data_IF_001032811889
#
_entry.id   IF_001032811889
#
_cell.length_a   1.000
_cell.length_b   1.000
_cell.length_c   1.000
_cell.angle_alpha   90.00
_cell.angle_beta   90.00
_cell.angle_gamma   90.00
#
_symmetry.space_group_name_H-M   'P 1'
#
loop_
_entity.id
_entity.type
_entity.pdbx_description
1 polymer ?
#
# COMPACT_ATOMS: atom_id res chain seq x y z
N UNK A 1 2.75 37.15 -13.19
CA UNK A 1 2.05 35.80 -14.36
C UNK A 1 0.68 36.24 -14.67
N UNK A 2 0.42 37.09 -15.79
CA UNK A 2 -1.09 37.34 -15.94
C UNK A 2 -1.90 36.67 -16.68
N UNK A 3 -3.17 36.14 -15.62
CA UNK A 3 -3.97 35.35 -16.09
C UNK A 3 -4.95 35.70 -16.53
N UNK A 4 -5.58 34.88 -17.81
CA UNK A 4 -7.04 35.13 -18.26
C UNK A 4 -8.32 34.53 -17.88
N UNK A 5 -9.32 35.33 -17.91
CA UNK A 5 -10.65 34.14 -18.07
C UNK A 5 -11.04 32.62 -18.31
N UNK A 6 -10.09 32.58 -19.63
CA UNK A 6 -9.88 31.42 -20.43
C UNK A 6 -8.98 30.77 -20.05
N UNK A 7 -8.58 31.32 -19.09
CA UNK A 7 -7.33 29.87 -18.38
C UNK A 7 -8.02 29.69 -16.95
N UNK A 8 -8.60 29.76 -16.71
CA UNK A 8 -9.25 30.03 -14.98
C UNK A 8 -9.37 28.06 -15.03
N UNK A 9 -9.71 27.06 -16.28
CA UNK A 9 -9.44 25.92 -15.92
C UNK A 9 -7.99 25.58 -15.41
N UNK A 10 -7.33 25.61 -15.97
CA UNK A 10 -5.95 25.82 -15.97
C UNK A 10 -4.85 26.69 -14.83
N UNK A 11 -5.52 27.24 -14.35
CA UNK A 11 -5.73 28.50 -13.13
C UNK A 11 -5.59 27.60 -11.68
N UNK A 12 -7.02 26.63 -11.87
CA UNK A 12 -7.80 25.69 -10.75
C UNK A 12 -7.01 24.86 -11.04
N UNK A 13 -6.63 23.88 -11.51
CA UNK A 13 -6.02 23.05 -11.73
C UNK A 13 -4.36 22.93 -10.82
N UNK A 14 -3.48 24.19 -11.69
CA UNK A 14 -1.91 24.19 -10.80
C UNK A 14 -2.23 24.54 -10.00
N UNK A 15 -3.46 25.13 -8.98
CA UNK A 15 -3.46 25.45 -7.66
C UNK A 15 -3.65 24.66 -6.91
N UNK A 16 -4.66 23.47 -7.48
CA UNK A 16 -5.17 22.25 -6.73
C UNK A 16 -4.08 21.46 -6.64
N UNK A 17 -3.46 20.99 -8.31
CA UNK A 17 -2.86 19.76 -7.97
C UNK A 17 -1.06 19.53 -7.73
N UNK A 18 -0.57 20.91 -8.33
CA UNK A 18 0.54 21.01 -8.29
C UNK A 18 1.18 20.84 -6.78
N UNK A 19 0.70 21.29 -5.92
CA UNK A 19 1.03 21.09 -4.47
C UNK A 19 0.50 19.81 -4.03
N UNK A 20 -0.40 18.46 -4.30
CA UNK A 20 0.06 17.56 -4.09
C UNK A 20 0.40 16.26 -4.26
N UNK A 21 1.65 17.35 -5.75
CA UNK A 21 2.71 16.41 -6.28
C UNK A 21 3.38 15.68 -5.13
N UNK A 22 4.18 16.30 -4.54
CA UNK A 22 4.95 16.36 -3.20
C UNK A 22 4.55 14.89 -2.61
N UNK A 23 2.89 14.68 -1.76
CA UNK A 23 2.42 13.78 -1.39
C UNK A 23 1.90 12.54 -1.92
N UNK A 24 2.08 13.04 -3.40
CA UNK A 24 2.05 11.59 -4.29
C UNK A 24 3.55 11.05 -4.37
N UNK A 25 4.27 11.83 -4.73
CA UNK A 25 5.83 11.29 -4.65
C UNK A 25 6.21 10.69 -3.51
N UNK A 26 5.75 11.14 -2.20
CA UNK A 26 5.81 10.24 -0.87
C UNK A 26 4.42 8.60 -0.62
N UNK A 27 3.64 9.15 -1.01
CA UNK A 27 3.05 8.07 -1.36
C UNK A 27 3.81 6.46 -1.89
N UNK A 28 4.19 7.25 -3.17
CA UNK A 28 4.92 6.27 -4.22
C UNK A 28 5.86 5.26 -3.36
N UNK A 29 7.02 6.44 -3.05
CA UNK A 29 8.05 5.81 -2.21
C UNK A 29 7.55 4.90 -1.19
N UNK A 30 6.61 5.49 0.01
CA UNK A 30 5.99 4.71 0.57
C UNK A 30 5.29 3.54 0.69
N UNK A 31 4.97 3.19 -0.11
CA UNK A 31 4.15 2.36 -0.87
C UNK A 31 5.52 1.14 -1.05
N UNK A 32 6.54 1.66 -2.17
CA UNK A 32 7.46 0.87 -2.88
C UNK A 32 8.58 -0.10 -1.80
N UNK A 33 8.54 0.89 -0.27
CA UNK A 33 9.29 0.54 0.77
C UNK A 33 8.44 -0.03 1.25
N UNK A 34 7.16 0.08 1.71
CA UNK A 34 6.39 -0.93 2.27
C UNK A 34 6.62 -2.86 1.62
N UNK A 35 6.48 -2.46 0.07
CA UNK A 35 6.18 -3.97 -0.77
C UNK A 35 7.92 -4.24 -0.52
N UNK A 36 8.97 -3.50 -0.36
CA UNK A 36 10.37 -4.43 -0.12
C UNK A 36 10.49 -5.23 1.07
N UNK A 37 9.86 -4.21 1.69
CA UNK A 37 10.15 -4.42 3.49
C UNK A 37 9.23 -6.02 3.78
N UNK A 38 8.52 -6.07 2.98
CA UNK A 38 7.56 -7.61 3.02
C UNK A 38 8.18 -8.52 2.33
N UNK A 39 8.70 -8.30 0.93
CA UNK A 39 9.67 -9.26 0.15
C UNK A 39 10.94 -10.13 1.62
N UNK A 40 11.09 -8.43 1.85
CA UNK A 40 12.56 -9.14 3.22
C UNK A 40 12.23 -9.69 4.10
N UNK A 41 11.27 -9.52 4.21
CA UNK A 41 10.38 -10.34 5.44
C UNK A 41 9.94 -11.86 5.44
N UNK A 42 9.55 -12.11 4.12
CA UNK A 42 9.11 -13.15 3.38
C UNK A 42 10.52 -13.94 3.16
N UNK A 43 11.79 -13.62 2.79
CA UNK A 43 12.93 -14.08 2.48
C UNK A 43 13.65 -14.33 4.09
N UNK A 44 13.61 -13.55 4.77
CA UNK A 44 14.39 -13.90 5.93
C UNK A 44 13.57 -14.84 7.14
N UNK A 45 12.62 -14.65 6.92
CA UNK A 45 11.57 -15.53 8.37
C UNK A 45 10.79 -16.66 7.78
N UNK A 46 11.58 -17.40 6.69
CA UNK A 46 10.79 -19.12 5.83
C UNK A 46 9.34 -18.63 6.56
N UNK A 47 8.08 -17.56 5.92
CA UNK A 47 6.97 -17.38 5.97
C UNK A 47 5.97 -18.19 6.27
N UNK A 48 5.18 -19.13 7.17
CA UNK A 48 4.60 -20.34 7.98
C UNK A 48 3.37 -20.36 6.82
N UNK A 49 3.20 -18.95 6.39
CA UNK A 49 2.16 -19.40 4.92
C UNK A 49 2.67 -18.35 4.22
N UNK A 50 1.72 -18.36 2.45
CA UNK A 50 1.64 -17.59 1.65
C UNK A 50 1.76 -16.30 2.15
N UNK A 51 2.47 -15.58 1.34
CA UNK A 51 2.36 -14.04 1.49
C UNK A 51 1.44 -13.24 -0.06
N UNK A 52 0.61 -12.65 0.17
CA UNK A 52 -0.21 -12.27 -1.08
C UNK A 52 0.65 -11.08 -1.40
N UNK A 53 1.51 -10.74 -2.56
CA UNK A 53 2.37 -9.26 -2.59
C UNK A 53 1.23 -8.17 -2.55
N UNK A 54 0.42 -7.79 -3.34
CA UNK A 54 -0.44 -6.70 -3.60
C UNK A 54 -1.61 -6.85 -2.79
N UNK A 55 -1.70 -7.60 -2.36
CA UNK A 55 -2.95 -7.42 -0.91
C UNK A 55 -2.65 -6.43 -0.26
N UNK A 56 -3.95 -5.65 -0.10
CA UNK A 56 -3.39 -4.44 1.20
C UNK A 56 -3.37 -5.21 2.69
N UNK A 57 -3.86 -6.30 2.68
CA UNK A 57 -3.55 -6.89 4.17
C UNK A 57 -3.11 -8.70 4.32
N UNK A 58 -2.02 -9.01 4.80
CA UNK A 58 -1.94 -10.70 4.85
C UNK A 58 -2.10 -11.05 6.53
N UNK A 59 -2.93 -11.40 7.13
CA UNK A 59 -3.20 -11.63 8.46
C UNK A 59 -3.19 -12.99 9.24
N UNK A 60 -2.88 -13.66 7.70
CA UNK A 60 -2.70 -14.77 7.87
C UNK A 60 -1.18 -15.47 8.83
N UNK A 61 -1.33 -16.40 10.26
CA UNK A 61 -0.42 -16.23 10.46
C UNK A 61 -1.05 -18.19 11.36
N UNK A 62 -0.03 -19.21 12.46
CA UNK A 62 -0.19 -20.59 12.26
C UNK A 62 -1.84 -20.39 12.83
N UNK A 63 -2.43 -19.17 13.34
CA UNK A 63 -3.77 -19.43 13.89
C UNK A 63 -5.24 -18.86 12.98
N UNK A 64 -4.31 -17.94 12.32
CA UNK A 64 -5.44 -17.07 11.76
C UNK A 64 -5.51 -17.81 9.96
N UNK A 65 -6.09 -17.43 9.46
CA UNK A 65 -6.73 -17.86 8.09
C UNK A 65 -6.35 -16.40 7.33
N UNK A 66 -6.39 -16.60 5.93
CA UNK A 66 -5.96 -15.48 5.10
C UNK A 66 -7.22 -14.67 5.49
N UNK A 67 -8.22 -14.53 5.86
CA UNK A 67 -9.40 -13.90 5.90
C UNK A 67 -9.67 -13.34 7.21
N UNK A 68 -8.83 -13.54 8.23
CA UNK A 68 -8.76 -12.89 9.67
C UNK A 68 -9.86 -13.55 10.24
N UNK A 69 -9.96 -14.98 10.18
CA UNK A 69 -11.01 -15.72 11.07
C UNK A 69 -9.85 -16.70 11.57
N UNK A 70 -10.37 -17.67 12.81
CA UNK A 70 -9.70 -18.66 13.31
C UNK A 70 -10.05 -19.88 12.08
N UNK A 71 -8.44 -20.59 12.11
CA UNK A 71 -8.39 -21.90 11.34
C UNK A 71 -8.59 -22.95 12.08
N UNK A 72 -9.72 -23.39 11.01
CA UNK A 72 -10.47 -24.62 11.19
C UNK A 72 -9.47 -25.77 11.39
N UNK A 73 -10.01 -26.86 12.18
CA UNK A 73 -8.98 -28.39 12.39
C UNK A 73 -7.58 -27.90 12.51
N UNK A 74 -7.59 -26.81 13.72
CA UNK A 74 -6.17 -26.55 14.18
C UNK A 74 -6.07 -26.69 15.32
N UNK A 75 -6.49 -27.36 16.14
CA UNK A 75 -6.26 -28.07 17.20
C UNK A 75 -5.54 -28.78 17.05
N UNK A 76 -4.96 -29.35 16.04
CA UNK A 76 -5.03 -31.22 16.00
C UNK A 76 -2.81 -31.06 15.61
N UNK A 77 -2.51 -30.53 16.16
CA UNK A 77 -1.00 -30.90 16.58
C UNK A 77 -0.56 -29.78 18.22
#
# INVERSE_FOLDING_TARGET
MSTAPGLSFANVTLLLDVPQLPAIVASNCFHNYRTLSREFRFVINEAEDLVYPFNRINLQDRNTNRMGRPRKYNDSE
#
